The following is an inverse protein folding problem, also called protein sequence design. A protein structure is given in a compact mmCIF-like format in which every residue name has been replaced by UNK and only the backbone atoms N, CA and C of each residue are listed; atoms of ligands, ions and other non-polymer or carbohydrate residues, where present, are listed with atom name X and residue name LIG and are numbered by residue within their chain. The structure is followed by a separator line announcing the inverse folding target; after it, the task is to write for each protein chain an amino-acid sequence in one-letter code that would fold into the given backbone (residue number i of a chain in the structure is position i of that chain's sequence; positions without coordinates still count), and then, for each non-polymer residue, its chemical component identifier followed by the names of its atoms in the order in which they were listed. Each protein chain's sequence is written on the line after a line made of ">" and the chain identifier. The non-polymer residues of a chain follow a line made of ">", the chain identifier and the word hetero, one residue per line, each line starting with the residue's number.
data_IF_480303385956
#
_entry.id   IF_480303385956
#
_cell.length_a   1.000
_cell.length_b   1.000
_cell.length_c   1.000
_cell.angle_alpha   90.00
_cell.angle_beta   90.00
_cell.angle_gamma   90.00
#
_symmetry.space_group_name_H-M   'P 1'
#
loop_
_entity.id
_entity.type
_entity.pdbx_description
1 polymer ?
#
# COMPACT_ATOMS: atom_id res chain seq x y z
N UNK A 1 42.78 -7.27 -50.26
CA UNK A 1 41.98 -8.47 -49.81
C UNK A 1 41.70 -8.61 -48.43
N UNK A 2 40.54 -8.41 -48.15
CA UNK A 2 39.73 -8.58 -46.87
C UNK A 2 39.64 -9.60 -46.37
N UNK A 3 40.36 -9.97 -45.12
CA UNK A 3 40.11 -11.28 -44.32
C UNK A 3 38.57 -10.98 -43.96
N UNK A 4 37.82 -11.67 -44.28
CA UNK A 4 36.84 -11.66 -43.40
C UNK A 4 36.65 -12.79 -42.08
N UNK A 5 36.97 -11.84 -40.67
CA UNK A 5 37.09 -12.52 -39.24
C UNK A 5 35.57 -13.22 -38.96
N UNK A 6 35.70 -14.82 -39.01
CA UNK A 6 34.85 -15.60 -38.92
C UNK A 6 34.61 -15.27 -37.03
N UNK A 7 33.45 -15.29 -36.23
CA UNK A 7 33.02 -15.49 -34.99
C UNK A 7 33.62 -16.77 -34.86
N UNK A 8 34.49 -17.03 -33.88
CA UNK A 8 35.05 -18.25 -32.76
C UNK A 8 33.83 -18.76 -31.87
N UNK A 9 33.77 -19.89 -31.98
CA UNK A 9 32.66 -20.68 -31.04
C UNK A 9 32.96 -19.92 -29.68
N UNK A 10 34.03 -19.76 -28.68
CA UNK A 10 33.89 -19.30 -27.81
C UNK A 10 33.27 -18.14 -27.76
N UNK A 11 33.68 -17.40 -28.55
CA UNK A 11 32.92 -15.90 -28.47
C UNK A 11 31.35 -15.92 -28.21
N UNK A 12 30.95 -17.17 -29.18
CA UNK A 12 29.14 -17.36 -29.22
C UNK A 12 28.92 -17.66 -27.72
N UNK A 13 29.54 -18.57 -27.06
CA UNK A 13 29.26 -19.29 -25.73
C UNK A 13 29.23 -18.35 -24.88
N UNK A 14 30.46 -17.02 -24.77
CA UNK A 14 30.04 -15.86 -24.34
C UNK A 14 29.14 -15.17 -24.07
N UNK A 15 28.85 -15.15 -25.83
CA UNK A 15 27.59 -14.32 -26.02
C UNK A 15 26.03 -14.40 -25.05
N UNK A 16 25.78 -16.04 -25.18
CA UNK A 16 25.15 -16.76 -24.98
C UNK A 16 24.64 -16.48 -23.66
N UNK A 17 26.29 -16.64 -22.74
CA UNK A 17 26.00 -16.46 -21.06
C UNK A 17 25.69 -15.53 -20.95
N UNK A 18 26.18 -14.61 -21.21
CA UNK A 18 25.49 -12.79 -20.90
C UNK A 18 24.35 -12.46 -21.37
N UNK A 19 23.73 -12.83 -22.16
CA UNK A 19 21.93 -12.73 -22.46
C UNK A 19 21.43 -13.93 -21.32
N UNK A 20 21.75 -15.00 -21.37
CA UNK A 20 21.14 -15.48 -19.99
C UNK A 20 21.18 -15.04 -18.62
N UNK A 21 22.60 -14.40 -18.30
CA UNK A 21 22.69 -13.50 -17.04
C UNK A 21 21.89 -12.35 -17.39
N UNK A 22 21.91 -11.75 -17.92
CA UNK A 22 20.70 -10.37 -18.04
C UNK A 22 19.39 -11.02 -18.29
N UNK A 23 18.93 -11.99 -18.78
CA UNK A 23 17.52 -12.51 -19.05
C UNK A 23 17.26 -13.15 -17.26
N UNK A 24 18.04 -13.67 -16.49
CA UNK A 24 18.00 -13.74 -15.04
C UNK A 24 18.06 -12.19 -13.90
N UNK A 25 18.61 -11.14 -14.49
CA UNK A 25 19.20 -10.03 -13.35
C UNK A 25 18.03 -9.05 -13.96
N UNK A 26 17.72 -8.99 -15.18
CA UNK A 26 16.76 -7.68 -15.53
C UNK A 26 15.40 -7.65 -15.04
N UNK A 27 14.46 -8.57 -14.91
CA UNK A 27 13.01 -9.09 -14.90
C UNK A 27 13.42 -8.30 -13.64
N UNK A 28 14.17 -8.48 -12.61
CA UNK A 28 14.03 -8.29 -11.34
C UNK A 28 14.18 -6.77 -10.66
N UNK A 29 14.85 -6.05 -11.32
CA UNK A 29 15.29 -4.56 -11.03
C UNK A 29 13.86 -4.25 -12.01
N UNK A 30 13.01 -4.82 -13.30
CA UNK A 30 12.14 -3.79 -13.72
C UNK A 30 10.57 -4.13 -12.98
N UNK A 31 10.62 -5.22 -12.20
CA UNK A 31 9.30 -5.51 -11.37
C UNK A 31 9.20 -5.46 -10.34
N UNK A 32 10.07 -4.63 -9.35
CA UNK A 32 10.07 -4.50 -8.04
C UNK A 32 9.23 -3.59 -7.78
N UNK A 33 8.03 -3.26 -7.79
CA UNK A 33 6.98 -2.27 -7.73
C UNK A 33 5.57 -2.85 -7.59
N UNK A 34 4.96 -2.54 -6.72
CA UNK A 34 3.28 -2.52 -6.72
C UNK A 34 2.74 -2.02 -7.88
N UNK A 35 2.03 -2.85 -8.57
CA UNK A 35 1.52 -2.52 -9.64
C UNK A 35 0.54 -1.39 -9.77
N UNK A 36 0.58 -0.51 -10.63
CA UNK A 36 -0.73 0.40 -10.13
C UNK A 36 -1.96 -0.15 -9.82
N UNK A 37 -2.36 -1.03 -10.78
CA UNK A 37 -3.65 -1.71 -9.93
C UNK A 37 -3.79 -2.21 -8.72
N UNK A 38 -2.71 -2.76 -8.02
CA UNK A 38 -2.74 -3.09 -6.53
C UNK A 38 -2.85 -1.96 -5.32
N UNK A 39 -1.80 -0.83 -6.05
CA UNK A 39 -1.51 0.04 -5.20
C UNK A 39 -3.38 0.88 -5.24
N UNK A 40 -4.33 0.81 -6.39
CA UNK A 40 -5.35 1.51 -6.71
C UNK A 40 -6.57 0.54 -5.28
N UNK A 41 -5.81 -1.19 -5.69
CA UNK A 41 -6.57 -1.88 -4.89
C UNK A 41 -6.68 -1.53 -3.72
N UNK A 42 -5.29 -1.31 -3.30
CA UNK A 42 -5.24 -0.97 -1.57
C UNK A 42 -5.80 0.00 -1.24
N UNK A 43 -6.06 1.11 -2.18
CA UNK A 43 -6.65 2.40 -1.31
C UNK A 43 -7.66 2.01 -1.32
N UNK A 44 -8.49 1.51 -1.94
CA UNK A 44 -10.25 0.91 -2.16
C UNK A 44 -10.52 -0.15 -0.91
N UNK A 45 -9.33 -0.76 -0.89
CA UNK A 45 -9.60 -1.67 0.39
C UNK A 45 -9.82 -0.97 1.91
N UNK A 46 -8.41 -0.18 2.21
CA UNK A 46 -8.90 0.86 3.25
C UNK A 46 -9.96 1.80 2.98
N UNK A 47 -10.37 2.26 2.21
CA UNK A 47 -11.51 3.19 2.26
C UNK A 47 -12.77 2.10 2.62
N UNK A 48 -12.75 1.02 1.86
CA UNK A 48 -13.91 -0.14 2.58
C UNK A 48 -13.72 -0.38 3.75
N UNK A 49 -12.56 -0.71 4.66
CA UNK A 49 -12.51 -0.86 5.85
C UNK A 49 -12.71 0.35 6.67
N UNK A 50 -12.45 1.49 6.55
CA UNK A 50 -12.28 2.78 6.76
C UNK A 50 -14.38 3.16 7.03
N UNK A 51 -14.90 2.89 5.92
CA UNK A 51 -16.63 2.80 6.03
C UNK A 51 -17.49 2.18 6.36
N UNK A 52 -16.48 0.57 6.85
CA UNK A 52 -17.21 -0.39 7.52
C UNK A 52 -16.57 -0.02 8.93
N UNK A 53 -15.85 0.28 9.29
CA UNK A 53 -15.77 0.72 10.84
C UNK A 53 -16.84 2.39 10.83
N UNK A 54 -16.90 3.13 10.39
CA UNK A 54 -17.86 3.93 10.21
C UNK A 54 -19.15 3.51 10.79
N UNK A 55 -19.65 2.38 9.62
CA UNK A 55 -20.98 1.55 10.11
C UNK A 55 -20.70 0.97 11.15
N UNK A 56 -20.04 0.59 11.40
CA UNK A 56 -20.38 -0.60 12.39
C UNK A 56 -20.55 0.42 14.12
N UNK A 57 -19.61 1.47 13.89
CA UNK A 57 -19.69 2.34 15.34
C UNK A 57 -21.11 3.48 15.32
N UNK A 58 -21.83 3.73 13.94
CA UNK A 58 -22.81 3.89 14.05
C UNK A 58 -24.51 2.98 14.50
N UNK A 59 -24.11 1.86 13.85
CA UNK A 59 -24.99 0.23 14.03
C UNK A 59 -25.04 -0.01 15.85
N UNK A 60 -23.83 0.05 16.14
CA UNK A 60 -23.80 -0.50 17.62
C UNK A 60 -23.57 0.49 18.38
N UNK A 61 -23.69 1.80 18.27
CA UNK A 61 -23.23 2.87 19.04
C UNK A 61 -22.45 3.26 19.91
N UNK A 62 -21.46 2.18 19.80
CA UNK A 62 -19.85 2.07 20.33
C UNK A 62 -19.23 3.00 19.56
N UNK A 63 -17.74 3.33 20.06
CA UNK A 63 -16.75 3.39 18.94
C UNK A 63 -15.88 2.66 18.50
N UNK A 64 -15.85 2.87 17.26
CA UNK A 64 -14.73 1.90 16.47
C UNK A 64 -14.19 2.50 15.74
N UNK A 65 -12.69 1.79 15.59
CA UNK A 65 -11.41 2.55 14.79
C UNK A 65 -10.86 1.07 14.29
N UNK A 66 -10.53 1.79 13.14
CA UNK A 66 -9.54 1.17 12.16
C UNK A 66 -8.37 1.44 12.76
N UNK A 67 -6.99 0.61 12.49
CA UNK A 67 -5.58 0.51 13.55
C UNK A 67 -4.97 0.58 12.29
N UNK A 68 -4.07 0.73 11.93
CA UNK A 68 -2.71 0.97 10.94
C UNK A 68 -1.81 0.17 11.16
N UNK A 69 -1.35 -0.80 10.88
CA UNK A 69 -0.06 -1.48 11.39
C UNK A 69 1.08 -0.93 10.10
N UNK A 70 2.03 -0.10 10.35
CA UNK A 70 2.75 0.29 9.04
C UNK A 70 4.17 -0.99 8.84
N UNK A 71 4.30 -1.35 9.72
CA UNK A 71 5.58 -2.21 10.03
C UNK A 71 5.03 -3.50 9.06
N UNK A 72 3.65 -4.44 9.91
CA UNK A 72 3.29 -5.52 9.48
C UNK A 72 2.40 -5.13 7.96
N UNK A 73 2.49 -4.23 7.75
CA UNK A 73 1.39 -3.80 6.68
C UNK A 73 0.22 -4.45 6.74
N UNK A 74 -0.47 -4.34 7.20
CA UNK A 74 -1.75 -4.83 7.75
C UNK A 74 -3.10 -3.42 8.48
N UNK A 75 -4.04 -3.59 8.05
CA UNK A 75 -5.03 -2.71 8.86
C UNK A 75 -6.12 -4.09 9.73
N UNK A 76 -6.68 -3.46 10.87
CA UNK A 76 -7.36 -4.06 11.69
C UNK A 76 -8.50 -3.26 11.96
N UNK A 77 -9.88 -3.92 11.93
CA UNK A 77 -11.18 -2.99 12.42
C UNK A 77 -11.41 -3.50 14.01
N UNK A 78 -11.19 -2.96 14.59
CA UNK A 78 -12.25 -3.25 15.96
C UNK A 78 -11.14 -4.40 16.54
N UNK A 79 -9.97 -4.33 16.48
CA UNK A 79 -9.09 -5.71 17.01
C UNK A 79 -10.00 -6.88 15.95
N UNK A 80 -10.78 -7.22 15.75
CA UNK A 80 -10.92 -8.56 15.34
C UNK A 80 -10.75 -8.85 13.88
N UNK A 81 -10.89 -8.27 12.64
CA UNK A 81 -11.19 -8.46 11.20
C UNK A 81 -9.58 -7.76 10.86
N UNK A 82 -8.96 -8.20 10.47
CA UNK A 82 -7.12 -7.93 9.97
C UNK A 82 -7.10 -8.48 8.49
N UNK A 83 -6.85 -7.50 7.44
CA UNK A 83 -6.30 -7.44 6.52
C UNK A 83 -5.01 -7.11 6.14
N UNK A 84 -4.14 -7.88 5.37
CA UNK A 84 -2.75 -7.86 4.57
C UNK A 84 -3.08 -6.93 3.46
N UNK A 85 -1.96 -5.91 3.36
CA UNK A 85 -1.63 -5.40 2.39
C UNK A 85 -0.60 -5.90 1.31
N UNK A 86 -0.21 -5.50 0.29
CA UNK A 86 1.31 -5.61 -0.35
C UNK A 86 1.96 -5.45 0.57
N UNK A 87 3.54 -5.61 0.36
CA UNK A 87 4.58 -5.80 1.22
C UNK A 87 5.58 -4.66 0.63
N UNK A 88 5.55 -4.23 -0.82
CA UNK A 88 5.94 -3.09 -1.24
C UNK A 88 5.28 -1.95 -1.09
N UNK A 89 4.15 -1.84 -0.49
CA UNK A 89 3.75 -0.65 -0.09
C UNK A 89 4.49 0.76 0.56
N UNK A 90 4.59 1.48 0.58
CA UNK A 90 4.86 2.84 1.26
C UNK A 90 3.67 3.65 1.99
N UNK A 91 3.45 3.33 3.22
CA UNK A 91 2.30 3.75 4.12
C UNK A 91 2.70 5.11 4.99
N UNK A 92 1.71 5.74 5.18
CA UNK A 92 1.73 6.80 6.02
C UNK A 92 0.51 7.19 6.58
N UNK A 93 0.67 6.90 7.62
CA UNK A 93 -1.23 7.38 8.09
C UNK A 93 -0.73 8.82 9.32
N UNK A 94 -1.48 10.06 8.68
CA UNK A 94 -1.62 11.51 9.63
C UNK A 94 -3.20 11.01 10.31
N UNK A 95 -3.09 11.06 11.55
CA UNK A 95 -4.24 11.10 12.22
C UNK A 95 -4.35 11.93 13.57
N UNK A 96 -5.42 12.06 14.41
CA UNK A 96 -5.10 13.07 15.61
C UNK A 96 -3.83 12.38 16.60
N UNK A 97 -3.10 12.97 17.56
CA UNK A 97 -2.13 12.28 18.16
C UNK A 97 -2.76 11.37 19.48
N UNK A 98 -3.47 11.65 19.44
CA UNK A 98 -4.18 10.76 20.81
C UNK A 98 -4.57 9.71 19.95
N UNK A 99 -4.68 9.45 18.99
CA UNK A 99 -4.51 8.21 17.78
C UNK A 99 -3.42 7.14 17.50
N UNK A 100 -2.32 8.06 17.79
CA UNK A 100 -1.31 7.58 17.63
C UNK A 100 -0.87 5.95 18.96
N UNK A 101 -0.52 5.02 18.68
CA UNK A 101 -0.20 3.96 19.76
C UNK A 101 1.02 3.91 20.03
N UNK A 102 2.10 3.82 18.56
CA UNK A 102 3.23 3.99 18.83
C UNK A 102 3.80 4.67 17.22
N UNK A 103 5.11 4.37 17.12
CA UNK A 103 5.28 4.40 16.18
C UNK A 103 5.15 3.59 14.56
N UNK A 104 4.86 2.66 14.56
CA UNK A 104 4.42 1.94 13.69
C UNK A 104 2.92 1.51 13.50
N UNK A 105 2.13 2.15 14.47
CA UNK A 105 0.73 2.05 14.56
C UNK A 105 0.14 2.85 15.10
N UNK A 106 -0.81 3.68 13.89
CA UNK A 106 -2.54 4.80 14.95
C UNK A 106 -3.30 4.23 13.82
N UNK A 107 -4.33 4.81 14.45
CA UNK A 107 -5.45 4.78 13.96
C UNK A 107 -6.64 5.60 13.63
N UNK A 108 -7.68 5.22 13.47
CA UNK A 108 -8.96 6.49 13.02
C UNK A 108 -10.27 5.78 13.46
N UNK A 109 -10.58 6.72 14.31
CA UNK A 109 -11.62 6.81 15.37
C UNK A 109 -13.05 7.04 14.86
N UNK A 110 -14.16 5.79 14.67
CA UNK A 110 -14.96 6.78 14.51
C UNK A 110 -16.20 6.69 15.74
N UNK A 111 -17.32 7.44 15.82
CA UNK A 111 -18.00 7.54 17.01
C UNK A 111 -19.53 7.28 16.31
N UNK A 112 -20.78 7.11 17.35
CA UNK A 112 -21.67 6.40 17.04
C UNK A 112 -22.52 7.39 16.41
N UNK A 113 -22.16 9.18 16.35
CA UNK A 113 -23.31 10.23 15.81
C UNK A 113 -22.50 10.06 13.83
N UNK A 114 -21.66 9.64 14.03
CA UNK A 114 -20.74 8.98 12.91
C UNK A 114 -20.00 9.87 12.07
N UNK A 115 -19.23 10.91 13.19
CA UNK A 115 -18.31 11.52 13.25
C UNK A 115 -16.90 10.58 13.41
N UNK A 116 -15.71 11.52 13.54
CA UNK A 116 -14.20 10.72 13.29
C UNK A 116 -13.15 11.36 14.14
N UNK A 117 -12.13 10.92 14.39
CA UNK A 117 -10.92 11.51 15.21
C UNK A 117 -10.47 12.32 13.69
N UNK A 118 -10.42 11.84 12.58
CA UNK A 118 -10.19 12.12 11.19
C UNK A 118 -8.49 11.81 11.24
N UNK A 119 -7.87 12.17 9.64
CA UNK A 119 -6.99 11.30 9.15
C UNK A 119 -7.06 11.34 7.68
N UNK A 120 -5.68 11.08 7.26
CA UNK A 120 -5.26 10.74 6.09
C UNK A 120 -4.34 9.73 6.12
N UNK A 121 -4.68 8.37 4.74
CA UNK A 121 -4.08 7.51 5.15
C UNK A 121 -3.14 7.41 3.42
N UNK A 122 -2.17 7.63 3.62
CA UNK A 122 -0.68 7.54 2.10
C UNK A 122 -0.92 6.30 1.82
N UNK A 123 -0.74 5.48 0.58
CA UNK A 123 -0.59 4.93 -0.06
C UNK A 123 0.35 4.72 -1.27
N UNK A 124 1.55 4.38 -1.40
CA UNK A 124 2.68 5.10 -2.53
C UNK A 124 3.56 3.64 -3.09
N UNK A 125 3.78 4.12 -4.15
CA UNK A 125 4.75 2.74 -5.36
C UNK A 125 5.09 3.55 -5.80
N UNK A 126 6.91 4.25 -5.50
CA UNK A 126 7.21 5.26 -6.25
C UNK A 126 6.82 6.18 -6.65
N UNK A 127 6.67 6.47 -7.91
CA UNK A 127 6.21 8.05 -7.90
C UNK A 127 4.65 8.24 -7.58
N UNK A 128 3.65 7.13 -7.36
CA UNK A 128 2.43 7.31 -7.84
C UNK A 128 1.70 6.93 -6.05
N UNK A 129 1.26 8.04 -5.97
CA UNK A 129 0.10 7.91 -4.45
C UNK A 129 -1.01 8.07 -4.64
N UNK A 130 -1.91 7.21 -3.66
CA UNK A 130 -3.39 7.87 -3.21
C UNK A 130 -3.59 7.83 -2.25
N UNK A 131 -4.33 9.30 -1.51
CA UNK A 131 -4.80 8.85 -0.48
C UNK A 131 -6.02 9.05 0.08
N UNK A 132 -5.91 8.58 1.24
CA UNK A 132 -7.77 7.95 1.96
C UNK A 132 -7.81 8.81 2.94
N UNK A 133 -8.78 9.74 2.10
CA UNK A 133 -9.14 11.23 3.32
C UNK A 133 -10.28 10.92 4.16
N UNK A 134 -9.98 11.21 5.60
CA UNK A 134 -11.45 10.99 6.47
C UNK A 134 -11.59 12.25 6.70
N UNK A 135 -13.01 12.91 6.91
CA UNK A 135 -12.89 13.82 7.44
C UNK A 135 -13.98 13.73 9.04
N UNK A 136 -13.41 14.55 10.04
CA UNK A 136 -13.72 14.78 10.92
C UNK A 136 -14.96 14.87 11.46
N UNK A 137 -15.74 16.13 11.15
CA UNK A 137 -16.93 16.30 10.95
C UNK A 137 -17.99 14.68 10.81
N UNK A 138 -18.01 14.70 9.84
CA UNK A 138 -18.70 13.75 8.98
C UNK A 138 -18.57 12.20 9.19
N UNK A 139 -16.84 12.18 9.07
CA UNK A 139 -16.64 10.75 8.88
C UNK A 139 -16.61 10.16 7.18
N UNK A 140 -16.80 11.48 6.61
CA UNK A 140 -16.93 10.85 4.64
C UNK A 140 -14.95 10.57 4.73
N UNK A 141 -15.70 9.49 3.87
CA UNK A 141 -14.56 8.63 3.40
C UNK A 141 -14.02 9.07 1.90
N UNK A 142 -12.97 10.08 1.63
CA UNK A 142 -12.83 9.97 -0.03
C UNK A 142 -11.09 9.65 -0.56
N UNK A 143 -11.51 9.44 -1.88
CA UNK A 143 -9.82 8.73 -2.44
C UNK A 143 -9.62 9.84 -3.14
N UNK A 144 -8.00 10.63 -3.13
CA UNK A 144 -7.34 11.35 -4.14
C UNK A 144 -6.42 10.64 -4.29
N UNK A 145 -5.90 11.01 -6.06
CA UNK A 145 -4.71 10.55 -6.26
C UNK A 145 -3.92 11.81 -6.98
#
# INVERSE_FOLDING_TARGET
>A
MNQARGFTLIELMVVIMLIAAAYVLVPRYLFSGVSGADLKASSRDIAAGLRMARAEAVNTRRDTSLTLDMEKRTFTINGAQTRKLPELLEMKLVTAQSEVVNQSQASIRFFPDGSSTGGRVTVASGERKYEVDVDWLTGRVTIAQ
#
